data_IF_716457987890
#
_entry.id   IF_716457987890
#
_cell.length_a   1.000
_cell.length_b   1.000
_cell.length_c   1.000
_cell.angle_alpha   90.00
_cell.angle_beta   90.00
_cell.angle_gamma   90.00
#
_symmetry.space_group_name_H-M   'P 1'
#
loop_
_entity.id
_entity.type
_entity.pdbx_description
1 polymer ?
#
# COMPACT_ATOMS: atom_id res chain seq x y z
N UNK A 1 2.09 10.26 -7.09
CA UNK A 1 2.06 9.49 -7.95
C UNK A 1 0.67 8.00 -8.07
N UNK A 2 0.68 7.55 -8.84
CA UNK A 2 -0.60 6.85 -8.91
C UNK A 2 0.35 5.25 -9.58
N UNK A 3 -0.29 4.12 -9.48
CA UNK A 3 0.91 2.74 -9.38
C UNK A 3 -0.30 1.90 -9.13
N UNK A 4 0.56 0.96 -10.07
CA UNK A 4 -0.60 -0.62 -9.82
C UNK A 4 -0.28 -1.34 -8.44
N UNK A 5 -1.19 -2.17 -7.91
CA UNK A 5 -0.90 -2.43 -6.46
C UNK A 5 0.96 -3.41 -6.57
N UNK A 6 0.51 -4.29 -7.65
CA UNK A 6 1.65 -4.89 -7.63
C UNK A 6 2.99 -4.25 -7.69
N UNK A 7 3.14 -3.26 -8.41
CA UNK A 7 4.44 -2.25 -7.96
C UNK A 7 4.43 -1.64 -6.46
N UNK A 8 3.68 -1.90 -5.57
CA UNK A 8 4.14 -1.73 -4.44
C UNK A 8 4.96 -2.40 -4.06
N UNK A 9 5.82 -1.40 -3.22
CA UNK A 9 7.29 -2.20 -2.20
C UNK A 9 7.64 -1.82 -1.02
N UNK A 10 8.27 -1.96 -0.17
CA UNK A 10 8.59 -1.76 0.90
C UNK A 10 8.98 -0.72 1.05
N UNK A 11 8.88 0.87 1.50
CA UNK A 11 9.16 2.18 1.57
C UNK A 11 8.16 2.81 1.20
N UNK A 12 7.44 2.37 0.56
CA UNK A 12 6.37 3.34 -0.37
C UNK A 12 5.36 3.74 1.11
N UNK A 13 5.14 5.20 0.81
CA UNK A 13 4.08 5.68 1.53
C UNK A 13 3.10 5.72 0.33
N UNK A 14 1.86 4.87 1.35
CA UNK A 14 0.26 4.58 0.34
C UNK A 14 -0.70 5.45 0.47
N UNK A 15 -1.79 5.73 0.34
CA UNK A 15 -3.02 6.15 0.61
C UNK A 15 -4.18 5.53 0.67
N UNK A 16 -4.78 5.32 1.24
CA UNK A 16 -5.76 4.35 0.55
C UNK A 16 -7.53 4.52 1.76
N UNK A 17 -8.44 4.22 0.73
CA UNK A 17 -9.34 4.49 1.70
C UNK A 17 -9.74 3.44 2.56
N UNK A 18 -10.98 3.84 3.71
CA UNK A 18 -11.15 3.30 4.70
C UNK A 18 -12.52 3.41 5.27
N UNK A 19 -13.33 2.22 5.72
CA UNK A 19 -14.78 2.24 5.75
C UNK A 19 -15.75 3.29 4.55
N UNK A 20 -17.07 3.50 5.04
CA UNK A 20 -17.97 3.94 4.48
C UNK A 20 -18.16 5.41 4.07
N UNK A 21 -17.16 6.19 4.32
CA UNK A 21 -17.24 7.81 4.22
C UNK A 21 -16.02 8.20 3.90
N UNK A 22 -15.81 8.22 2.07
CA UNK A 22 -14.19 8.27 2.00
C UNK A 22 -13.23 8.55 2.70
N UNK A 23 -13.04 7.68 4.46
CA UNK A 23 -12.12 8.42 5.18
C UNK A 23 -10.79 7.59 4.22
N UNK A 24 -9.81 8.58 4.20
CA UNK A 24 -8.42 8.22 3.71
C UNK A 24 -7.28 7.99 4.90
N UNK A 25 -6.58 6.99 4.74
CA UNK A 25 -5.20 6.30 5.67
C UNK A 25 -4.78 6.61 4.91
N UNK A 26 -3.24 6.64 5.48
CA UNK A 26 -2.11 6.53 5.09
C UNK A 26 -0.91 5.70 5.37
N UNK A 27 -0.14 4.77 5.09
CA UNK A 27 0.86 4.25 5.54
C UNK A 27 2.03 3.83 4.72
N UNK A 28 3.13 3.22 5.28
CA UNK A 28 4.11 3.00 4.84
C UNK A 28 4.42 1.43 4.38
N UNK A 29 4.52 1.02 3.63
CA UNK A 29 4.88 -0.26 3.25
C UNK A 29 6.10 -0.95 3.83
N UNK A 30 5.71 -2.15 4.73
CA UNK A 30 6.39 -3.08 5.14
C UNK A 30 7.32 -3.96 4.22
N UNK A 31 5.82 -4.82 3.40
CA UNK A 31 5.94 -5.70 2.80
C UNK A 31 4.79 -5.64 1.66
N UNK A 32 5.02 -6.24 0.83
CA UNK A 32 4.07 -6.27 -0.35
C UNK A 32 4.35 -7.51 -1.11
N UNK A 33 3.14 -8.29 -1.13
CA UNK A 33 3.92 -10.11 -1.70
C UNK A 33 2.21 -10.28 -2.78
N UNK A 34 2.93 -10.45 -4.05
CA UNK A 34 1.42 -11.06 -4.95
C UNK A 34 1.32 -12.48 -4.92
N UNK A 35 0.23 -12.73 -4.35
CA UNK A 35 0.12 -14.76 -4.21
C UNK A 35 -1.11 -14.69 -5.13
N UNK A 36 -1.15 -15.81 -6.37
CA UNK A 36 -2.16 -15.59 -7.34
C UNK A 36 -2.53 -14.24 -7.27
N UNK A 37 -4.02 -14.11 -7.37
CA UNK A 37 -4.40 -12.86 -8.39
C UNK A 37 -5.20 -11.71 -7.13
N UNK A 38 -4.20 -11.90 -5.95
CA UNK A 38 -4.05 -10.75 -4.67
C UNK A 38 -2.46 -10.27 -4.33
N UNK A 39 -2.77 -9.09 -4.44
CA UNK A 39 -1.57 -7.82 -3.69
C UNK A 39 -1.81 -7.86 -2.42
N UNK A 40 -1.12 -8.79 -1.31
CA UNK A 40 -1.37 -8.80 0.09
C UNK A 40 0.13 -7.98 0.48
N UNK A 41 -0.63 -6.45 1.29
CA UNK A 41 -0.09 -5.35 1.34
C UNK A 41 0.23 -4.85 3.27
N UNK A 42 1.08 -5.17 3.71
CA UNK A 42 1.57 -5.07 5.43
C UNK A 42 1.96 -3.57 5.53
N UNK A 43 1.12 -2.25 6.00
CA UNK A 43 2.06 -1.42 6.20
C UNK A 43 1.56 -0.70 7.66
N UNK A 44 2.53 -0.03 8.33
CA UNK A 44 2.14 0.61 9.37
C UNK A 44 2.32 2.08 9.24
N UNK A 45 2.06 2.42 10.39
CA UNK A 45 1.70 4.29 10.59
C UNK A 45 1.65 4.78 12.11
N UNK A 46 1.88 5.48 12.71
CA UNK A 46 2.13 6.04 13.87
C UNK A 46 1.67 4.84 14.91
N UNK A 47 2.58 3.37 15.15
CA UNK A 47 2.04 2.59 15.87
C UNK A 47 1.40 1.86 15.53
N UNK A 48 0.42 1.99 14.67
CA UNK A 48 -0.48 1.09 14.14
C UNK A 48 -0.16 0.27 12.80
N UNK A 49 -0.74 -0.89 13.19
CA UNK A 49 -0.22 -1.91 11.66
C UNK A 49 -1.91 -1.94 10.84
N UNK A 50 -1.48 -1.84 9.08
CA UNK A 50 -2.59 -2.55 8.57
C UNK A 50 -2.39 -3.71 7.82
N UNK A 51 -3.20 -4.31 7.26
CA UNK A 51 -3.11 -5.05 6.36
C UNK A 51 -4.36 -5.19 5.06
N UNK A 52 -3.61 -4.72 4.08
CA UNK A 52 -4.60 -4.66 3.08
C UNK A 52 -4.79 -5.47 1.94
N UNK A 53 -5.56 -6.18 1.48
CA UNK A 53 -5.06 -6.81 0.07
C UNK A 53 -6.10 -5.77 -1.37
N UNK A 54 -5.39 -6.11 -2.26
CA UNK A 54 -5.61 -5.06 -3.59
C UNK A 54 -5.77 -6.46 -4.54
N UNK A 55 -6.47 -5.91 -5.49
CA UNK A 55 -6.49 -7.25 -7.02
C UNK A 55 -5.22 -6.68 -7.70
N UNK A 56 -4.57 -7.27 -8.50
CA UNK A 56 -3.54 -6.73 -9.56
C UNK A 56 -4.05 -5.53 -10.47
N UNK A 57 -5.30 -5.41 -10.73
CA UNK A 57 -5.42 -4.50 -11.93
C UNK A 57 -5.57 -3.10 -10.83
N UNK A 58 -5.61 -3.28 -9.66
CA UNK A 58 -6.07 -1.96 -8.96
C UNK A 58 -5.17 -1.19 -8.76
N UNK A 59 -5.34 0.18 -8.69
CA UNK A 59 -4.70 1.56 -8.46
C UNK A 59 -4.00 2.38 -6.96
N UNK A 60 -3.49 1.84 -6.88
CA UNK A 60 -3.07 2.60 -5.25
C UNK A 60 -1.82 3.93 -5.46
N UNK A 61 -2.90 5.32 -4.62
CA UNK A 61 -1.73 6.42 -4.69
C UNK A 61 -0.42 6.35 -3.57
N UNK A 62 0.38 6.39 -4.39
CA UNK A 62 2.03 6.53 -3.87
C UNK A 62 2.16 7.84 -3.90
N UNK A 63 2.31 8.39 -2.16
CA UNK A 63 2.50 9.97 -1.62
C UNK A 63 3.62 9.80 -1.68
N UNK A 64 5.11 8.63 -1.53
CA UNK A 64 6.37 9.14 -1.59
C UNK A 64 6.70 7.42 -1.72
N UNK A 65 7.55 7.18 -2.62
CA UNK A 65 8.17 6.07 -3.66
C UNK A 65 9.81 5.88 -1.89
N UNK A 66 9.50 4.83 -1.85
CA UNK A 66 10.64 3.92 -0.45
C UNK A 66 11.79 3.94 -1.53
N UNK A 67 12.59 4.68 -0.67
CA UNK A 67 14.19 4.31 -1.08
C UNK A 67 14.49 3.07 -0.81
N UNK A 68 14.79 2.42 -2.41
CA UNK A 68 15.67 1.18 -2.24
C UNK A 68 16.63 2.15 -1.93
N UNK A 69 17.19 1.50 -0.94
CA UNK A 69 18.91 1.37 -0.71
C UNK A 69 19.41 0.25 -1.53
N UNK A 70 20.26 1.36 -2.09
CA UNK A 70 21.48 0.72 -3.37
C UNK A 70 22.83 -0.10 -2.81
#
# INVERSE_FOLDING_TARGET
MVKSATELKAGDVIRFEYGDYDNWAECTVKEAVTVGNTVNVKGSRMGMNYELEFGPKEKVQVLQNGETEI
#
